data_IF_296209366714
#
_entry.id   IF_296209366714
#
_cell.length_a   1.000
_cell.length_b   1.000
_cell.length_c   1.000
_cell.angle_alpha   90.00
_cell.angle_beta   90.00
_cell.angle_gamma   90.00
#
_symmetry.space_group_name_H-M   'P 1'
#
loop_
_entity.id
_entity.type
_entity.pdbx_description
1 polymer ?
#
# COMPACT_ATOMS: atom_id res chain seq x y z
N UNK A 1 6.85 10.04 -1.50
CA UNK A 1 7.88 9.51 -1.32
C UNK A 1 8.75 9.70 -2.38
N UNK A 2 10.04 9.17 -2.71
CA UNK A 2 10.80 8.84 -4.05
C UNK A 2 10.34 7.49 -4.55
N UNK A 3 10.50 7.90 -6.08
CA UNK A 3 9.89 6.52 -7.15
C UNK A 3 9.96 5.12 -6.57
N UNK A 4 11.49 4.69 -5.68
CA UNK A 4 12.16 3.60 -5.01
C UNK A 4 11.30 3.33 -3.90
N UNK A 5 10.56 4.11 -3.17
CA UNK A 5 10.28 3.66 -1.90
C UNK A 5 8.62 3.71 -2.57
N UNK A 6 7.88 3.84 -3.22
CA UNK A 6 6.75 3.65 -3.70
C UNK A 6 7.04 2.25 -4.06
N UNK A 7 8.13 1.46 -4.68
CA UNK A 7 8.27 0.49 -5.44
C UNK A 7 8.32 -0.55 -4.05
N UNK A 8 8.94 -0.21 -3.55
CA UNK A 8 9.19 -1.11 -2.15
C UNK A 8 7.75 -1.19 -1.25
N UNK A 9 7.37 -0.36 -1.35
CA UNK A 9 5.88 -0.08 -0.79
C UNK A 9 4.61 -1.19 -1.57
N UNK A 10 4.87 -1.00 -2.73
CA UNK A 10 3.93 -2.21 -3.68
C UNK A 10 4.65 -3.48 -3.54
N UNK A 11 5.89 -3.75 -3.17
CA UNK A 11 6.10 -5.42 -3.22
C UNK A 11 5.71 -5.58 -1.60
N UNK A 12 5.86 -4.81 -0.40
CA UNK A 12 5.52 -4.89 0.19
C UNK A 12 3.92 -5.27 0.70
N UNK A 13 3.30 -4.16 0.06
CA UNK A 13 1.48 -4.97 -0.01
C UNK A 13 1.11 -6.03 -0.71
N UNK A 14 2.29 -6.43 -1.47
CA UNK A 14 1.79 -7.13 -2.36
C UNK A 14 2.48 -8.73 -0.89
N UNK A 15 3.69 -8.55 -0.53
CA UNK A 15 3.97 -10.09 0.03
C UNK A 15 2.61 -10.41 1.12
N UNK A 16 2.01 -9.14 2.00
CA UNK A 16 1.28 -8.93 3.00
C UNK A 16 0.28 -9.49 2.56
N UNK A 17 -0.02 -9.34 1.12
CA UNK A 17 -1.53 -10.34 0.45
C UNK A 17 -1.52 -11.41 0.28
N UNK A 18 -0.21 -11.87 0.08
CA UNK A 18 0.45 -12.86 -0.22
C UNK A 18 0.20 -14.17 1.48
N UNK A 19 0.68 -13.34 2.47
CA UNK A 19 0.37 -13.92 3.80
C UNK A 19 -0.87 -13.87 4.14
N UNK A 20 -1.41 -13.02 3.95
CA UNK A 20 -3.32 -12.86 4.36
C UNK A 20 -3.96 -14.28 3.43
N UNK A 21 -3.28 -14.86 2.57
CA UNK A 21 -4.03 -15.96 1.80
C UNK A 21 -3.43 -17.50 3.20
N UNK A 22 -2.19 -17.07 2.77
CA UNK A 22 -1.12 -18.03 3.57
C UNK A 22 -1.57 -18.63 5.46
N UNK A 23 -1.62 -17.67 5.90
CA UNK A 23 -2.32 -17.64 7.38
C UNK A 23 -3.67 -18.67 7.10
N UNK A 24 -3.56 -19.50 8.49
CA UNK A 24 -5.23 -20.12 8.98
C UNK A 24 -5.43 -19.53 10.11
N UNK A 25 -5.26 -18.28 10.60
CA UNK A 25 -5.49 -18.22 11.46
C UNK A 25 -6.69 -16.87 11.34
N UNK A 26 -7.86 -16.63 11.45
CA UNK A 26 -8.67 -16.06 11.17
C UNK A 26 -8.57 -14.60 11.93
N UNK A 27 -7.55 -14.68 13.03
CA UNK A 27 -7.49 -13.07 13.04
C UNK A 27 -6.41 -12.49 13.21
N UNK A 28 -5.00 -13.12 12.74
CA UNK A 28 -4.17 -13.05 12.02
C UNK A 28 -4.19 -12.64 10.36
N UNK A 29 -5.28 -12.69 10.19
CA UNK A 29 -5.85 -12.16 8.01
C UNK A 29 -6.64 -11.19 8.62
N UNK A 30 -7.49 -11.15 9.61
CA UNK A 30 -8.05 -9.76 9.86
C UNK A 30 -7.19 -8.64 10.16
N UNK A 31 -5.90 -9.34 11.32
CA UNK A 31 -5.08 -8.28 11.34
C UNK A 31 -4.25 -7.96 9.81
N UNK A 32 -4.02 -8.36 8.76
CA UNK A 32 -3.20 -8.43 7.78
C UNK A 32 -3.96 -7.93 6.87
N UNK A 33 -5.35 -8.24 6.96
CA UNK A 33 -5.72 -7.24 6.15
C UNK A 33 -6.19 -6.00 6.28
N UNK A 34 -6.27 -5.74 7.41
CA UNK A 34 -6.46 -4.18 8.06
C UNK A 34 -4.68 -3.14 7.81
N UNK A 35 -3.51 -3.85 7.93
CA UNK A 35 -2.46 -3.21 7.44
C UNK A 35 -2.27 -2.85 5.84
N UNK A 36 -2.63 -3.87 5.38
CA UNK A 36 -2.61 -3.78 3.37
C UNK A 36 -3.55 -2.90 3.60
N UNK A 37 -4.62 -2.46 4.12
CA UNK A 37 -5.84 -1.74 3.48
C UNK A 37 -4.83 -0.20 3.98
N UNK A 38 -4.31 -0.03 5.14
CA UNK A 38 -3.50 1.49 5.84
C UNK A 38 -2.33 1.60 4.77
N UNK A 39 -1.67 0.72 4.49
CA UNK A 39 -0.49 0.97 3.26
C UNK A 39 -0.83 0.97 2.12
N UNK A 40 -2.19 0.59 1.63
CA UNK A 40 -2.72 0.78 0.51
C UNK A 40 -3.56 2.03 0.34
N UNK A 41 -4.07 2.94 1.12
CA UNK A 41 -4.64 4.34 1.37
C UNK A 41 -3.00 4.92 1.26
N UNK A 42 -2.35 5.05 2.36
CA UNK A 42 -1.05 5.95 2.17
C UNK A 42 -0.43 6.02 0.77
N UNK A 43 -0.41 4.57 -0.10
CA UNK A 43 -0.35 4.64 -1.16
C UNK A 43 -0.79 5.35 -2.39
N UNK A 44 -1.86 5.06 -2.05
CA UNK A 44 -2.90 5.87 -2.88
C UNK A 44 -2.67 7.38 -2.51
N UNK A 45 -2.92 8.13 -1.57
CA UNK A 45 -2.33 9.16 -1.32
C UNK A 45 -1.39 9.74 -1.65
N UNK A 46 -0.30 9.06 -1.61
CA UNK A 46 0.77 9.51 -2.71
C UNK A 46 0.92 9.78 -4.13
N UNK A 47 0.21 9.14 -4.92
CA UNK A 47 0.12 8.99 -5.90
C UNK A 47 -1.12 9.83 -6.02
N UNK A 48 -1.89 10.45 -5.62
CA UNK A 48 -2.97 11.39 -5.59
C UNK A 48 -2.17 13.20 -5.49
N UNK A 49 -1.38 12.96 -4.60
CA UNK A 49 -0.35 13.81 -4.21
C UNK A 49 0.89 14.19 -5.61
N UNK A 50 1.67 13.37 -6.47
CA UNK A 50 1.74 13.54 -7.33
C UNK A 50 1.02 14.06 -8.27
N UNK A 51 -0.33 13.18 -8.42
CA UNK A 51 -1.26 13.80 -9.90
C UNK A 51 -1.67 15.42 -9.36
N UNK A 52 -1.54 15.70 -8.51
CA UNK A 52 -1.80 17.17 -7.95
C UNK A 52 -1.05 17.96 -8.15
N UNK A 53 1.00 17.49 -7.69
CA UNK A 53 1.34 18.52 -8.55
C UNK A 53 1.45 18.58 -9.94
N UNK A 54 1.20 17.54 -10.76
CA UNK A 54 1.13 17.79 -11.93
C UNK A 54 -0.02 18.80 -12.34
N UNK A 55 -0.87 19.24 -11.81
CA UNK A 55 -2.11 19.69 -12.61
C UNK A 55 -1.90 21.50 -11.97
N UNK A 56 -0.87 21.70 -11.11
CA UNK A 56 -0.79 23.14 -10.27
C UNK A 56 0.71 23.75 -11.46
N UNK A 57 1.39 22.83 -11.91
CA UNK A 57 2.62 22.90 -12.86
C UNK A 57 2.10 23.88 -14.76
N UNK A 58 1.29 24.81 -14.60
CA UNK A 58 0.68 25.56 -15.75
C UNK A 58 0.99 27.00 -15.62
#
# INVERSE_FOLDING_TARGET
MTERQLKEQEIKIARYRLLEQEVTDPFAACLLHAVVAELEADLQKERDIDESNCRIGT
#
